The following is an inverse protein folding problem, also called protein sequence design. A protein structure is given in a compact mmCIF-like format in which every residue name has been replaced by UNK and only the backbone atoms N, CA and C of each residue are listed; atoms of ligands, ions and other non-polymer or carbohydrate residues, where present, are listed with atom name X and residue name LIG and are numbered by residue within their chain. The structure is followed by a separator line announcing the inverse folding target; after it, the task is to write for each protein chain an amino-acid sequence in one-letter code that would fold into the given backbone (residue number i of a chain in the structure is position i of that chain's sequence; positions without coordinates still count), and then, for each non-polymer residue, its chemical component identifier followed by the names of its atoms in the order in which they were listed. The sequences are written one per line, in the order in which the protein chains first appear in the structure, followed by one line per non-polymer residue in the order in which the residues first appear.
data_IF_208936733561
#
_entry.id   IF_208936733561
#
_cell.length_a   1.000
_cell.length_b   1.000
_cell.length_c   1.000
_cell.angle_alpha   90.00
_cell.angle_beta   90.00
_cell.angle_gamma   90.00
#
_symmetry.space_group_name_H-M   'P 1'
#
loop_
_entity.id
_entity.type
_entity.pdbx_description
1 polymer ?
#
# COMPACT_ATOMS: atom_id res chain seq x y z
N UNK A 1 21.30 -5.84 1.99
CA UNK A 1 19.74 -5.85 2.19
C UNK A 1 18.95 -7.56 1.97
N UNK A 2 18.23 -7.58 3.38
CA UNK A 2 18.04 -9.07 3.73
C UNK A 2 16.80 -9.10 2.96
N UNK A 3 16.91 -10.53 2.41
CA UNK A 3 15.13 -11.22 1.39
C UNK A 3 14.62 -10.44 1.84
N UNK A 4 13.86 -10.01 2.85
CA UNK A 4 12.87 -10.46 3.93
C UNK A 4 12.57 -8.65 3.38
N UNK A 5 13.65 -7.84 3.68
CA UNK A 5 13.49 -6.67 3.43
C UNK A 5 12.79 -6.08 1.57
N UNK A 6 13.99 -6.76 0.77
CA UNK A 6 13.68 -6.80 -0.57
C UNK A 6 11.95 -7.64 -1.08
N UNK A 7 11.54 -8.48 -0.57
CA UNK A 7 10.36 -8.82 -0.50
C UNK A 7 9.00 -7.70 0.00
N UNK A 8 9.26 -7.05 0.89
CA UNK A 8 8.34 -6.12 1.20
C UNK A 8 8.75 -4.90 0.65
N UNK A 9 9.84 -4.15 0.03
CA UNK A 9 9.84 -3.29 -0.98
C UNK A 9 9.11 -3.78 -2.08
N UNK A 10 9.17 -4.82 -2.94
CA UNK A 10 8.92 -5.65 -4.16
C UNK A 10 7.29 -5.21 -3.84
N UNK A 11 6.84 -6.22 -2.91
CA UNK A 11 5.33 -5.94 -2.35
C UNK A 11 4.52 -4.63 -2.30
N UNK A 12 5.37 -4.04 -1.52
CA UNK A 12 4.34 -2.51 -1.47
C UNK A 12 5.00 -1.69 -3.16
N UNK A 13 5.97 -2.07 -3.37
CA UNK A 13 5.79 -1.36 -4.94
C UNK A 13 4.82 -1.34 -5.66
N UNK A 14 4.47 -2.47 -5.57
CA UNK A 14 2.91 -3.05 -6.78
C UNK A 14 1.90 -2.12 -6.32
N UNK A 15 1.54 -1.65 -5.47
CA UNK A 15 0.85 -0.54 -4.92
C UNK A 15 1.22 0.80 -5.21
N UNK A 16 2.33 0.81 -5.31
CA UNK A 16 2.55 2.04 -5.36
C UNK A 16 2.85 2.89 -4.13
N UNK A 17 4.21 2.97 -3.32
CA UNK A 17 4.29 2.46 -2.41
C UNK A 17 5.79 2.29 -2.02
N UNK A 18 6.82 2.97 -1.92
CA UNK A 18 8.22 3.20 -1.76
C UNK A 18 8.63 2.78 -0.28
N UNK A 19 9.22 1.67 0.14
CA UNK A 19 10.36 1.94 1.09
C UNK A 19 11.38 2.77 1.13
N UNK A 20 11.23 3.07 2.72
CA UNK A 20 12.46 4.06 2.52
C UNK A 20 13.16 3.69 3.92
N UNK A 21 14.26 4.59 4.27
CA UNK A 21 15.01 3.51 5.29
C UNK A 21 14.18 3.38 6.83
N UNK A 22 14.92 2.50 7.97
CA UNK A 22 14.63 2.09 8.76
C UNK A 22 14.61 2.79 9.79
N UNK A 23 13.20 2.74 10.43
CA UNK A 23 13.27 3.78 11.79
C UNK A 23 13.69 2.75 13.23
N UNK A 24 13.93 3.01 14.04
CA UNK A 24 14.77 3.07 15.15
C UNK A 24 14.52 1.03 15.53
N UNK A 25 16.04 1.52 15.55
CA UNK A 25 16.88 -0.27 16.22
C UNK A 25 16.73 -0.76 14.90
N UNK A 26 16.06 -0.81 13.58
CA UNK A 26 16.48 -1.40 12.67
C UNK A 26 14.90 -2.31 12.35
N UNK A 27 14.24 -2.25 12.99
CA UNK A 27 13.08 -3.52 13.12
C UNK A 27 11.87 -3.07 12.20
N UNK A 28 11.63 -1.62 12.30
CA UNK A 28 10.58 -1.07 11.29
C UNK A 28 11.11 -0.11 10.08
N UNK A 29 10.17 -0.11 8.82
CA UNK A 29 10.98 0.48 7.73
C UNK A 29 9.44 1.37 7.53
N UNK A 30 10.00 3.02 6.74
CA UNK A 30 9.24 3.81 6.64
C UNK A 30 8.38 3.40 5.31
N UNK A 31 6.82 3.15 5.18
CA UNK A 31 6.24 3.16 3.77
C UNK A 31 6.01 4.87 3.57
N UNK A 32 6.82 4.88 2.56
CA UNK A 32 6.01 6.60 1.45
C UNK A 32 5.42 6.59 0.33
N UNK A 33 4.53 7.25 0.16
CA UNK A 33 3.98 7.20 -1.40
C UNK A 33 4.45 7.23 -2.43
N UNK A 34 4.62 6.31 -2.98
CA UNK A 34 5.62 6.58 -4.52
C UNK A 34 5.13 7.88 -5.33
N UNK A 35 4.08 8.45 -5.14
CA UNK A 35 3.37 9.60 -6.14
C UNK A 35 3.93 11.01 -5.61
N UNK A 36 3.63 11.43 -3.82
CA UNK A 36 3.97 12.54 -3.42
C UNK A 36 4.70 12.37 -2.24
N UNK A 37 5.66 11.67 -2.34
CA UNK A 37 6.89 11.12 -1.43
C UNK A 37 6.16 11.34 0.52
N UNK A 38 4.98 11.53 0.77
CA UNK A 38 4.04 10.93 2.04
C UNK A 38 3.83 10.07 2.73
N UNK A 39 4.38 9.98 4.09
CA UNK A 39 4.43 8.96 4.82
C UNK A 39 3.04 8.47 4.87
N UNK A 40 3.16 7.21 4.51
CA UNK A 40 1.62 6.23 4.71
C UNK A 40 1.53 5.57 5.76
N UNK A 41 2.66 4.80 6.26
CA UNK A 41 2.57 3.92 7.27
C UNK A 41 3.92 3.36 8.06
N UNK A 42 4.20 2.15 8.85
CA UNK A 42 5.31 1.48 8.60
C UNK A 42 5.17 0.32 8.56
N UNK A 43 6.13 -0.91 8.01
CA UNK A 43 6.50 -2.18 8.29
C UNK A 43 7.12 -2.71 9.06
N UNK A 44 6.74 -4.03 9.91
CA UNK A 44 7.82 -5.26 10.42
C UNK A 44 8.69 -5.49 9.66
N UNK A 45 10.72 -5.84 10.05
CA UNK A 45 10.98 -6.96 9.26
C UNK A 45 11.08 -8.08 9.51
N UNK A 46 10.49 -8.43 10.64
CA UNK A 46 10.09 -9.69 11.37
C UNK A 46 9.12 -10.73 10.44
N UNK A 47 8.53 -9.88 9.57
CA UNK A 47 7.48 -11.10 8.11
C UNK A 47 8.29 -12.68 8.03
N UNK A 48 7.43 -13.68 7.99
CA UNK A 48 7.58 -14.58 7.60
C UNK A 48 7.27 -14.54 5.40
N UNK A 49 8.62 -15.51 5.04
CA UNK A 49 8.64 -15.19 3.66
C UNK A 49 7.21 -15.42 3.59
N UNK A 50 6.65 -14.51 2.02
CA UNK A 50 5.62 -14.51 0.89
C UNK A 50 4.45 -13.48 2.16
N UNK A 51 4.55 -12.86 3.24
CA UNK A 51 3.46 -12.57 3.71
C UNK A 51 3.37 -11.05 3.38
N UNK A 52 4.39 -10.61 3.32
CA UNK A 52 4.51 -8.69 2.53
C UNK A 52 3.52 -8.77 1.52
N UNK A 53 3.57 -10.03 0.51
CA UNK A 53 2.68 -9.93 -0.67
C UNK A 53 1.46 -10.18 -0.13
N UNK A 54 1.33 -11.08 0.74
CA UNK A 54 -0.18 -11.87 1.03
C UNK A 54 -1.00 -10.22 1.44
N UNK A 55 -0.51 -9.85 2.76
CA UNK A 55 -0.63 -8.03 3.33
C UNK A 55 -1.50 -7.66 2.29
N UNK A 56 -0.12 -7.19 0.96
CA UNK A 56 -0.55 -6.35 0.34
C UNK A 56 -1.60 -6.39 -0.75
N UNK A 57 -1.91 -8.25 -1.09
CA UNK A 57 -3.11 -8.47 -1.74
C UNK A 57 -4.01 -8.46 -1.06
N UNK A 58 -4.32 -8.89 0.23
CA UNK A 58 -5.29 -8.49 1.02
C UNK A 58 -6.34 -7.49 1.40
N UNK A 59 -4.90 -5.89 1.35
CA UNK A 59 -5.18 -4.97 1.35
C UNK A 59 -5.75 -3.88 -0.11
N UNK A 60 -5.45 -4.88 -0.91
CA UNK A 60 -5.38 -4.12 -2.47
C UNK A 60 -6.94 -3.51 -1.92
N UNK A 61 -7.80 -4.40 -2.13
CA UNK A 61 -9.88 -3.24 -2.34
C UNK A 61 -9.46 -2.16 -1.27
N UNK A 62 -8.46 -1.74 -0.07
CA UNK A 62 -8.67 -0.90 0.41
C UNK A 62 -8.03 -0.06 -0.58
N UNK A 63 -6.85 -0.41 -0.95
CA UNK A 63 -5.68 1.08 -1.31
C UNK A 63 -6.99 0.95 -2.75
N UNK A 64 -7.22 0.29 -3.60
CA UNK A 64 -8.17 0.65 -4.82
C UNK A 64 -9.66 1.35 -4.63
N UNK A 65 -10.44 1.42 -2.94
CA UNK A 65 -11.23 2.46 -2.58
C UNK A 65 -10.85 4.03 -2.84
N UNK A 66 -9.57 4.14 -2.06
CA UNK A 66 -8.67 5.12 -1.35
C UNK A 66 -9.12 5.38 -0.37
N UNK A 67 -9.38 4.11 0.85
CA UNK A 67 -9.45 3.68 2.04
C UNK A 67 -8.45 3.31 3.09
N UNK A 68 -6.98 2.88 2.00
CA UNK A 68 -5.61 2.94 2.79
C UNK A 68 -4.90 3.48 1.52
N UNK A 69 -3.93 4.05 2.16
CA UNK A 69 -2.56 4.85 1.20
C UNK A 69 -2.66 6.01 1.23
N UNK A 70 -2.21 6.69 0.74
CA UNK A 70 -2.02 8.31 0.71
C UNK A 70 -3.68 8.81 -0.03
N UNK A 71 -3.89 10.07 0.62
CA UNK A 71 -4.79 11.17 0.18
C UNK A 71 -4.31 12.09 -1.22
N UNK A 72 -3.41 11.46 -1.84
CA UNK A 72 -2.94 11.84 -3.11
C UNK A 72 -3.58 11.38 -3.94
N UNK A 73 -3.86 9.98 -3.95
CA UNK A 73 -4.52 9.02 -4.55
C UNK A 73 -4.12 8.28 -5.60
N UNK A 74 -2.77 8.22 -5.54
CA UNK A 74 -1.66 7.52 -6.56
C UNK A 74 -1.85 6.29 -6.08
N UNK A 75 -1.98 5.66 -4.87
CA UNK A 75 -1.86 4.26 -4.78
C UNK A 75 -3.57 3.56 -5.61
N UNK A 76 -4.32 4.06 -5.51
CA UNK A 76 -6.17 4.22 -6.14
C UNK A 76 -5.69 4.09 -7.84
N UNK A 77 -4.99 4.86 -8.09
CA UNK A 77 -4.95 5.20 -9.89
C UNK A 77 -3.84 3.75 -9.77
N UNK A 78 -2.82 3.30 -9.14
CA UNK A 78 -1.75 2.30 -9.42
C UNK A 78 -2.66 0.71 -9.74
N UNK A 79 -3.05 0.70 -8.23
CA UNK A 79 -4.09 0.06 -8.41
C UNK A 79 -5.08 -0.58 -9.11
N UNK A 80 -5.87 1.21 -9.82
CA UNK A 80 -6.81 0.80 -10.91
C UNK A 80 -5.85 0.10 -12.61
N UNK A 81 -4.60 0.89 -12.57
CA UNK A 81 -3.64 0.17 -14.27
C UNK A 81 -3.31 -1.07 -13.54
N UNK A 82 -3.08 -1.67 -11.78
CA UNK A 82 -2.44 -2.86 -11.94
C UNK A 82 -3.70 -4.15 -12.03
N UNK A 83 -4.77 -3.92 -11.66
CA UNK A 83 -6.44 -4.70 -12.13
C UNK A 83 -7.61 -4.14 -12.38
N UNK A 84 -8.08 -3.29 -13.17
CA UNK A 84 -9.01 -2.64 -13.64
C UNK A 84 -10.30 -3.19 -12.82
N UNK A 85 -10.51 -4.76 -13.26
CA UNK A 85 -11.69 -5.12 -12.89
C UNK A 85 -12.08 -5.34 -11.57
N UNK A 86 -10.63 -6.10 -10.35
CA UNK A 86 -10.68 -5.94 -9.26
C UNK A 86 -11.13 -4.42 -8.80
N UNK A 87 -10.35 -3.26 -8.99
CA UNK A 87 -10.61 -1.57 -8.67
C UNK A 87 -12.40 -1.63 -9.09
N UNK A 88 -13.02 -2.04 -9.94
CA UNK A 88 -14.19 -1.87 -10.14
C UNK A 88 -15.47 -2.15 -9.27
N UNK A 89 -14.51 -3.75 -9.09
CA UNK A 89 -15.77 -4.44 -8.04
C UNK A 89 -15.46 -3.45 -6.76
N UNK A 90 -13.97 -3.19 -5.78
CA UNK A 90 -13.78 -2.47 -4.74
C UNK A 90 -14.54 -1.03 -4.68
N UNK A 91 -14.38 -0.35 -6.25
CA UNK A 91 -15.54 0.74 -5.88
C UNK A 91 -16.70 0.36 -5.82
N UNK A 92 -17.44 -0.40 -6.48
CA UNK A 92 -18.75 -0.99 -5.95
C UNK A 92 -19.01 -1.26 -4.93
N UNK A 93 -17.93 -1.78 -3.76
CA UNK A 93 -18.03 -2.23 -2.29
C UNK A 93 -17.76 -0.99 -1.44
N UNK A 94 -16.86 -0.49 -2.05
CA UNK A 94 -16.57 1.06 -0.73
C UNK A 94 -16.37 2.38 -1.37
N UNK A 95 -16.63 2.62 -2.67
CA UNK A 95 -16.54 4.15 -2.95
C UNK A 95 -17.01 5.13 -2.55
N UNK A 96 -18.44 4.98 -1.73
CA UNK A 96 -19.42 5.84 -0.84
C UNK A 96 -18.71 6.09 0.23
N UNK A 97 -17.65 5.43 0.98
CA UNK A 97 -17.06 5.63 2.36
C UNK A 97 -16.08 6.40 2.05
N UNK A 98 -15.73 7.11 1.09
CA UNK A 98 -14.74 8.38 0.95
C UNK A 98 -15.35 9.50 0.11
N UNK A 99 -16.53 9.35 -0.77
CA UNK A 99 -17.20 10.57 -0.43
C UNK A 99 -17.71 11.35 0.90
N UNK A 100 -18.28 10.73 1.58
CA UNK A 100 -18.81 11.09 3.11
C UNK A 100 -17.52 11.97 4.40
N UNK A 101 -16.25 11.45 3.59
CA UNK A 101 -15.10 11.80 4.48
C UNK A 101 -14.56 13.31 4.41
N UNK A 102 -15.15 14.14 3.10
CA UNK A 102 -14.84 15.30 2.64
C UNK A 102 -15.27 16.59 2.63
N UNK A 103 -16.41 16.38 3.75
CA UNK A 103 -17.82 17.25 3.88
C UNK A 103 -17.74 17.72 5.30
#
# INVERSE_FOLDING_TARGET
MSEIVEEIRQAYQAVGIRLDQPVAYGTYYRLLCAGCGRMVGNVGDRLLPGMARQIVDEQFDLYAAGLLGCACGHQRDTTQRLDPERWRRSQARYGGLTEGARS
#
